data_IF_569777130170
#
_entry.id   IF_569777130170
#
_cell.length_a   1.000
_cell.length_b   1.000
_cell.length_c   1.000
_cell.angle_alpha   90.00
_cell.angle_beta   90.00
_cell.angle_gamma   90.00
#
_symmetry.space_group_name_H-M   'P 1'
#
loop_
_entity.id
_entity.type
_entity.pdbx_description
1 polymer ?
#
# COMPACT_ATOMS: atom_id res chain seq x y z
N UNK A 1 -55.82 -62.21 -5.12
CA UNK A 1 -55.70 -60.80 -4.11
C UNK A 1 -54.55 -60.41 -3.70
N UNK A 2 -53.26 -61.04 -2.90
CA UNK A 2 -51.89 -60.99 -2.92
C UNK A 2 -51.54 -60.79 -3.61
N UNK A 3 -51.00 -60.89 -4.93
CA UNK A 3 -50.13 -61.14 -5.93
C UNK A 3 -50.44 -59.57 -6.62
N UNK A 4 -51.86 -59.48 -6.64
CA UNK A 4 -52.07 -58.07 -7.56
C UNK A 4 -51.63 -57.06 -6.91
N UNK A 5 -52.04 -56.82 -5.46
CA UNK A 5 -51.45 -55.87 -4.36
C UNK A 5 -50.25 -55.48 -4.36
N UNK A 6 -49.31 -56.63 -4.62
CA UNK A 6 -47.84 -56.48 -4.17
C UNK A 6 -47.11 -55.64 -5.37
N UNK A 7 -47.75 -56.29 -6.50
CA UNK A 7 -47.53 -55.74 -8.17
C UNK A 7 -48.27 -53.88 -8.22
N UNK A 8 -48.89 -53.82 -7.61
CA UNK A 8 -49.46 -52.48 -7.62
C UNK A 8 -48.57 -51.41 -6.71
N UNK A 9 -48.12 -52.42 -5.68
CA UNK A 9 -47.39 -51.04 -4.73
C UNK A 9 -46.28 -51.28 -5.38
N UNK A 10 -45.39 -52.17 -5.46
CA UNK A 10 -44.16 -51.89 -6.71
C UNK A 10 -44.37 -50.64 -7.78
N UNK A 11 -45.41 -50.89 -8.29
CA UNK A 11 -45.49 -49.91 -9.56
C UNK A 11 -45.72 -48.63 -8.50
N UNK A 12 -46.62 -48.62 -7.75
CA UNK A 12 -46.80 -47.26 -6.94
C UNK A 12 -45.07 -46.81 -6.13
N UNK A 13 -44.60 -47.79 -5.59
CA UNK A 13 -43.05 -47.05 -5.56
C UNK A 13 -42.31 -46.83 -6.84
N UNK A 14 -41.99 -47.62 -7.64
CA UNK A 14 -41.44 -47.12 -8.54
C UNK A 14 -41.93 -45.13 -9.43
N UNK A 15 -43.04 -45.32 -9.32
CA UNK A 15 -43.43 -44.00 -9.90
C UNK A 15 -43.02 -42.67 -9.55
N UNK A 16 -43.05 -42.66 -7.86
CA UNK A 16 -42.42 -41.90 -6.28
C UNK A 16 -40.84 -41.80 -6.84
N UNK A 17 -40.28 -42.75 -7.17
CA UNK A 17 -38.85 -42.39 -7.27
C UNK A 17 -38.40 -41.91 -8.52
N UNK A 18 -39.48 -42.11 -9.76
CA UNK A 18 -38.73 -41.72 -10.97
C UNK A 18 -39.21 -39.97 -10.98
N UNK A 19 -40.20 -39.60 -10.38
CA UNK A 19 -40.88 -37.85 -10.59
C UNK A 19 -39.57 -37.03 -9.22
N UNK A 20 -38.70 -38.09 -8.33
CA UNK A 20 -38.24 -37.12 -7.73
C UNK A 20 -36.67 -36.34 -8.72
N UNK A 21 -36.25 -37.18 -9.35
CA UNK A 21 -34.70 -36.79 -9.92
C UNK A 21 -34.47 -35.55 -11.01
N UNK A 22 -35.73 -35.15 -11.31
CA UNK A 22 -35.59 -34.08 -12.19
C UNK A 22 -36.16 -32.46 -11.29
N UNK A 23 -37.36 -32.79 -10.83
CA UNK A 23 -37.67 -31.68 -9.71
C UNK A 23 -36.85 -31.29 -8.50
N UNK A 24 -35.77 -32.28 -7.97
CA UNK A 24 -34.57 -32.28 -7.05
C UNK A 24 -33.68 -31.05 -7.78
N UNK A 25 -33.30 -31.36 -8.92
CA UNK A 25 -32.26 -30.71 -9.54
C UNK A 25 -32.95 -29.02 -10.23
N UNK A 26 -33.90 -29.05 -10.28
CA UNK A 26 -34.49 -27.67 -10.33
C UNK A 26 -34.27 -26.75 -9.07
N UNK A 27 -34.78 -27.39 -8.06
CA UNK A 27 -34.54 -26.43 -7.06
C UNK A 27 -33.44 -26.32 -6.42
N UNK A 28 -32.60 -27.13 -6.62
CA UNK A 28 -31.02 -27.06 -6.23
C UNK A 28 -30.56 -26.28 -6.56
N UNK A 29 -31.06 -26.02 -8.44
CA UNK A 29 -30.49 -24.97 -8.62
C UNK A 29 -31.02 -23.05 -8.29
N UNK A 30 -32.29 -23.71 -8.27
CA UNK A 30 -33.28 -22.44 -7.56
C UNK A 30 -33.14 -21.90 -6.62
N UNK A 31 -32.43 -22.66 -5.42
CA UNK A 31 -31.85 -22.67 -3.79
C UNK A 31 -30.54 -22.21 -3.74
N UNK A 32 -29.85 -22.63 -5.01
CA UNK A 32 -28.55 -21.78 -5.32
C UNK A 32 -28.10 -20.93 -5.39
N UNK A 33 -29.27 -20.02 -6.62
CA UNK A 33 -29.13 -19.29 -7.40
C UNK A 33 -30.08 -17.96 -6.04
N UNK A 34 -31.36 -18.38 -5.19
CA UNK A 34 -31.11 -17.44 -4.26
C UNK A 34 -29.96 -17.31 -3.02
N UNK A 35 -29.44 -18.09 -2.49
CA UNK A 35 -28.39 -18.44 -1.82
C UNK A 35 -27.38 -17.61 -2.64
N UNK A 36 -26.51 -17.59 -3.78
CA UNK A 36 -25.84 -16.70 -4.14
C UNK A 36 -26.69 -14.89 -4.67
N UNK A 37 -27.80 -15.10 -4.52
CA UNK A 37 -28.45 -13.73 -4.89
C UNK A 37 -28.85 -12.48 -3.74
N UNK A 38 -28.88 -13.46 -2.48
CA UNK A 38 -29.29 -12.94 -1.26
C UNK A 38 -28.47 -13.34 -0.17
N UNK A 39 -27.44 -14.29 -0.10
CA UNK A 39 -27.08 -14.88 1.40
C UNK A 39 -25.67 -15.04 0.96
N UNK A 40 -24.88 -15.32 0.13
CA UNK A 40 -23.74 -15.32 -0.29
C UNK A 40 -23.71 -14.15 -1.71
N UNK A 41 -23.80 -12.93 -2.37
CA UNK A 41 -23.83 -12.34 -3.25
C UNK A 41 -22.22 -12.30 -3.64
N UNK A 42 -21.97 -12.29 -4.29
CA UNK A 42 -20.42 -12.42 -5.54
C UNK A 42 -20.28 -10.84 -5.85
N UNK A 43 -19.32 -10.09 -4.63
CA UNK A 43 -18.70 -9.15 -4.53
C UNK A 43 -18.82 -8.28 -6.01
N UNK A 44 -19.56 -7.72 -6.56
CA UNK A 44 -19.09 -6.56 -7.68
C UNK A 44 -18.35 -5.18 -6.46
N UNK A 45 -17.00 -5.64 -7.42
CA UNK A 45 -16.40 -4.11 -7.15
C UNK A 45 -16.72 -3.57 -8.11
N UNK A 46 -17.15 -2.14 -7.76
CA UNK A 46 -17.48 -0.52 -8.77
C UNK A 46 -16.56 -0.32 -8.76
N UNK A 47 -15.48 -0.14 -10.07
CA UNK A 47 -14.22 0.53 -10.15
C UNK A 47 -14.10 1.74 -10.53
N UNK A 48 -15.50 2.27 -10.48
CA UNK A 48 -16.00 3.91 -10.98
C UNK A 48 -16.52 4.57 -9.11
N UNK A 49 -16.44 3.52 -8.04
CA UNK A 49 -16.62 4.21 -7.09
C UNK A 49 -15.78 4.51 -6.45
N UNK A 50 -15.11 5.70 -6.31
CA UNK A 50 -13.52 5.82 -5.43
C UNK A 50 -13.95 5.73 -4.00
N UNK A 51 -14.76 5.32 -3.09
CA UNK A 51 -14.97 5.16 -1.68
C UNK A 51 -14.64 6.27 -0.75
N UNK A 52 -14.07 6.95 -1.39
CA UNK A 52 -14.39 8.35 -0.58
C UNK A 52 -14.90 9.90 -1.24
N UNK A 53 -15.57 10.14 -0.34
CA UNK A 53 -16.82 10.80 -0.67
C UNK A 53 -16.09 12.70 -0.81
N UNK A 54 -15.05 12.81 0.48
CA UNK A 54 -14.24 13.63 0.43
C UNK A 54 -13.50 14.50 -1.02
N UNK A 55 -13.74 15.01 -1.94
CA UNK A 55 -12.63 15.66 -2.65
C UNK A 55 -11.78 16.00 -2.06
N UNK A 56 -11.68 16.42 -0.91
CA UNK A 56 -9.96 16.93 -0.87
C UNK A 56 -9.14 16.00 -0.24
N UNK A 57 -10.05 14.62 0.07
CA UNK A 57 -8.92 13.35 0.83
C UNK A 57 -8.98 12.77 -0.57
N UNK A 58 -9.81 13.07 -1.81
CA UNK A 58 -9.66 12.11 -2.71
C UNK A 58 -8.10 12.63 -3.67
N UNK A 59 -8.59 13.96 -3.56
CA UNK A 59 -6.96 14.86 -3.78
C UNK A 59 -5.61 14.80 -2.82
N UNK A 60 -5.62 14.04 -1.93
CA UNK A 60 -4.89 14.29 -0.91
C UNK A 60 -4.30 12.76 -1.40
N UNK A 61 -4.92 12.17 -1.64
CA UNK A 61 -4.57 10.53 -1.80
C UNK A 61 -3.68 10.04 -3.28
N UNK A 62 -4.39 11.24 -4.13
CA UNK A 62 -3.89 11.03 -5.78
C UNK A 62 -2.57 11.88 -5.62
N UNK A 63 -2.34 12.54 -4.89
CA UNK A 63 -1.20 13.08 -4.75
C UNK A 63 -0.13 12.39 -3.75
N UNK A 64 -0.48 11.71 -2.19
CA UNK A 64 0.62 11.34 -1.93
C UNK A 64 0.90 9.82 -2.21
N UNK A 65 0.04 8.61 -2.67
CA UNK A 65 0.04 7.47 -2.42
C UNK A 65 0.74 7.21 -3.44
N UNK A 66 1.11 7.23 -4.54
CA UNK A 66 2.35 6.62 -5.53
C UNK A 66 3.72 7.26 -5.03
N UNK A 67 3.71 8.29 -3.78
CA UNK A 67 4.99 9.25 -3.10
C UNK A 67 5.05 7.93 -1.91
N UNK A 68 4.36 7.12 -1.21
CA UNK A 68 4.12 6.56 0.01
C UNK A 68 4.14 5.02 -0.90
N UNK A 69 3.87 4.29 -1.98
CA UNK A 69 4.31 3.44 -2.79
C UNK A 69 6.02 3.11 -2.44
N UNK A 70 6.33 3.84 -2.77
CA UNK A 70 7.96 3.76 -3.31
C UNK A 70 8.71 3.71 -2.08
N UNK A 71 8.40 4.71 -1.29
CA UNK A 71 8.75 4.59 0.03
C UNK A 71 8.32 3.24 0.61
N UNK A 72 7.14 2.62 1.01
CA UNK A 72 7.00 1.46 0.91
C UNK A 72 7.45 0.21 1.04
N UNK A 73 7.81 -0.05 -0.76
CA UNK A 73 8.99 -0.70 -1.05
C UNK A 73 10.06 -1.09 -0.96
N UNK A 74 10.82 0.43 -0.54
CA UNK A 74 12.05 0.61 -0.06
C UNK A 74 12.32 0.10 1.40
N UNK A 75 10.99 0.57 1.95
CA UNK A 75 11.40 -0.13 3.50
C UNK A 75 11.05 -1.45 3.80
N UNK A 76 10.53 -1.90 2.92
CA UNK A 76 10.57 -3.76 2.50
C UNK A 76 11.61 -4.22 3.06
N UNK A 77 12.46 -3.81 1.61
CA UNK A 77 13.67 -4.52 1.13
C UNK A 77 15.00 -3.83 2.14
N UNK A 78 14.56 -2.77 2.81
CA UNK A 78 15.83 -2.10 3.71
C UNK A 78 15.57 -3.05 4.76
N UNK A 79 14.41 -3.03 5.48
CA UNK A 79 13.89 -3.86 6.65
C UNK A 79 13.90 -5.24 6.80
N UNK A 80 14.43 -5.75 6.00
CA UNK A 80 14.73 -7.34 5.62
C UNK A 80 16.08 -7.52 5.64
N UNK A 81 17.17 -6.89 5.95
CA UNK A 81 18.25 -6.73 5.62
C UNK A 81 18.82 -6.56 7.32
N UNK A 82 18.76 -7.97 7.53
CA UNK A 82 19.46 -8.65 9.35
C UNK A 82 20.79 -8.56 9.25
N UNK A 83 21.58 -8.79 7.71
CA UNK A 83 23.08 -8.77 8.54
C UNK A 83 23.87 -7.59 7.92
N UNK A 84 25.05 -7.34 7.85
CA UNK A 84 25.71 -6.40 7.19
C UNK A 84 25.71 -6.45 5.67
N UNK A 85 25.40 -5.74 4.65
CA UNK A 85 25.04 -5.76 3.63
C UNK A 85 26.34 -5.52 3.10
N UNK A 86 26.82 -6.35 1.75
CA UNK A 86 27.34 -5.85 1.17
C UNK A 86 27.85 -4.78 -0.34
N UNK A 87 28.99 -4.50 -0.89
CA UNK A 87 28.63 -3.15 -1.59
C UNK A 87 27.34 -3.35 -3.08
N UNK A 88 27.54 -4.87 -3.41
CA UNK A 88 26.42 -5.12 -4.48
C UNK A 88 24.71 -5.14 -3.64
N UNK A 89 24.48 -5.56 -2.56
CA UNK A 89 23.61 -5.66 -2.51
C UNK A 89 22.76 -4.26 -2.33
N UNK A 90 23.44 -2.79 -1.98
CA UNK A 90 23.58 -1.53 -1.71
C UNK A 90 23.40 -1.12 -2.96
N UNK A 91 24.00 -1.08 -4.11
CA UNK A 91 23.85 -1.36 -5.41
C UNK A 91 22.64 -1.36 -6.08
N UNK A 92 21.73 -2.81 -6.00
CA UNK A 92 21.29 -3.39 -6.45
C UNK A 92 19.47 -2.29 -5.76
N UNK A 93 19.71 -2.08 -4.62
CA UNK A 93 18.91 -0.75 -3.77
C UNK A 93 19.12 -0.33 -4.54
N UNK A 94 19.81 1.07 -4.87
CA UNK A 94 19.66 1.96 -5.49
C UNK A 94 19.55 1.74 -7.05
N UNK A 95 19.36 0.76 -7.43
CA UNK A 95 19.00 0.23 -9.06
C UNK A 95 17.26 0.20 -9.00
N UNK A 96 17.26 -0.93 -7.91
CA UNK A 96 15.79 -0.94 -7.58
C UNK A 96 14.65 0.29 -7.37
N UNK A 97 15.58 1.17 -6.44
CA UNK A 97 14.96 2.54 -6.07
C UNK A 97 15.72 3.71 -6.64
N UNK A 98 15.82 4.13 -7.52
CA UNK A 98 16.49 4.65 -8.36
C UNK A 98 16.52 6.32 -8.06
N UNK A 99 15.52 6.62 -7.41
CA UNK A 99 14.88 7.97 -6.27
C UNK A 99 15.14 8.16 -4.95
N UNK A 100 16.58 6.88 -4.74
CA UNK A 100 17.50 7.37 -3.54
C UNK A 100 18.68 8.13 -3.61
N UNK A 101 19.28 8.93 -3.10
CA UNK A 101 20.80 9.16 -3.28
C UNK A 101 21.93 8.52 -2.62
N UNK A 102 21.35 7.35 -2.42
CA UNK A 102 22.55 6.64 -1.90
C UNK A 102 22.08 5.75 -0.05
N UNK A 103 22.96 5.08 -0.34
CA UNK A 103 23.18 4.12 1.13
C UNK A 103 24.77 3.80 1.45
N UNK A 104 24.25 4.05 3.28
CA UNK A 104 25.59 3.77 3.69
C UNK A 104 25.55 2.89 4.66
N UNK A 105 26.50 2.26 4.97
CA UNK A 105 26.61 1.05 6.31
C UNK A 105 27.62 1.29 7.25
N UNK A 106 26.87 2.41 8.58
CA UNK A 106 28.08 2.37 10.00
C UNK A 106 27.96 1.28 10.89
N UNK A 107 28.47 1.28 11.58
CA UNK A 107 28.89 0.41 12.80
C UNK A 107 28.07 0.94 14.14
N UNK A 108 28.09 0.56 15.25
CA UNK A 108 28.01 0.84 16.15
C UNK A 108 28.84 2.61 16.55
N UNK A 109 29.81 2.60 16.15
CA UNK A 109 30.49 3.43 16.77
C UNK A 109 30.39 5.05 15.72
N UNK A 110 29.88 4.69 14.57
CA UNK A 110 29.80 5.69 13.33
C UNK A 110 30.79 5.26 12.53
N UNK A 111 31.64 4.53 12.38
CA UNK A 111 32.38 4.15 11.41
C UNK A 111 31.81 3.92 10.50
N UNK A 112 32.28 4.46 8.97
CA UNK A 112 31.39 3.97 8.19
C UNK A 112 32.06 2.43 6.97
N UNK A 113 31.52 1.29 7.29
CA UNK A 113 32.03 0.61 6.69
C UNK A 113 31.70 0.13 4.94
N UNK A 114 31.13 0.93 4.88
CA UNK A 114 30.62 0.80 3.32
C UNK A 114 29.36 1.77 2.60
N UNK A 115 29.89 2.49 1.51
CA UNK A 115 29.03 3.04 0.88
C UNK A 115 28.76 3.39 -0.72
N UNK A 116 27.31 3.55 -0.90
CA UNK A 116 27.19 3.89 -2.82
C UNK A 116 26.25 5.02 -3.00
N UNK A 117 26.84 6.23 -3.56
CA UNK A 117 27.96 6.00 -4.43
C UNK A 117 29.13 5.64 -3.56
N UNK A 118 30.25 5.71 -4.07
CA UNK A 118 31.53 5.35 -3.14
C UNK A 118 31.97 6.59 -2.57
N UNK A 119 31.62 7.93 -3.60
CA UNK A 119 32.09 9.12 -3.21
C UNK A 119 30.84 9.75 -3.16
N UNK A 120 30.47 10.78 -1.61
CA UNK A 120 29.34 11.14 -1.17
C UNK A 120 29.14 12.58 -1.96
N UNK A 121 27.63 12.80 -2.22
CA UNK A 121 27.90 14.39 -2.56
C UNK A 121 27.76 15.06 -1.70
N UNK A 122 27.01 14.87 -0.69
CA UNK A 122 27.12 15.49 0.85
C UNK A 122 27.40 14.48 1.49
N UNK A 123 28.45 15.21 2.82
CA UNK A 123 28.57 14.53 3.96
C UNK A 123 27.32 14.43 5.22
N UNK A 124 27.35 13.44 5.63
CA UNK A 124 26.29 12.87 6.80
C UNK A 124 26.25 13.28 7.84
N UNK A 125 25.89 13.44 8.99
CA UNK A 125 26.02 13.18 10.00
C UNK A 125 24.91 11.78 10.56
N UNK A 126 25.94 10.68 10.97
CA UNK A 126 24.56 9.60 11.99
C UNK A 126 24.54 9.55 13.15
N UNK A 127 25.28 10.36 14.14
CA UNK A 127 25.20 10.49 15.41
C UNK A 127 23.87 9.76 15.83
N UNK A 128 22.95 11.01 15.58
CA UNK A 128 21.44 11.19 15.89
C UNK A 128 21.00 10.41 15.87
N UNK A 129 20.89 9.02 15.16
CA UNK A 129 20.22 8.02 14.44
C UNK A 129 20.68 6.63 15.55
N UNK A 130 22.47 6.80 15.41
CA UNK A 130 22.90 5.86 16.63
C UNK A 130 22.38 5.85 18.32
N UNK A 131 22.33 7.01 18.55
CA UNK A 131 21.09 7.46 19.49
C UNK A 131 20.22 6.80 19.38
N UNK A 132 19.80 5.77 18.71
CA UNK A 132 18.41 5.64 19.12
C UNK A 132 18.94 4.27 19.22
N UNK A 133 20.21 3.61 20.24
CA UNK A 133 20.37 2.19 20.25
C UNK A 133 19.12 1.28 21.19
N UNK A 134 18.64 1.50 22.01
CA UNK A 134 16.94 0.87 22.51
C UNK A 134 16.21 0.39 21.65
N UNK A 135 16.11 1.42 20.35
CA UNK A 135 15.28 0.97 19.12
C UNK A 135 15.58 -0.23 18.38
N UNK A 136 17.39 0.22 17.73
CA UNK A 136 17.59 -1.22 16.81
C UNK A 136 17.99 -2.49 17.63
N UNK A 137 18.63 -2.32 19.31
CA UNK A 137 18.45 -3.93 19.60
C UNK A 137 17.26 -4.85 19.54
N UNK A 138 15.91 -3.94 19.73
CA UNK A 138 14.67 -4.62 19.78
C UNK A 138 14.24 -4.68 17.90
N UNK A 139 15.28 -4.93 16.74
CA UNK A 139 14.92 -4.98 15.53
C UNK A 139 13.96 -4.18 14.79
N UNK A 140 14.01 -2.61 15.12
CA UNK A 140 13.28 -1.64 15.26
C UNK A 140 13.97 -0.70 13.99
N UNK A 141 13.50 -0.15 12.90
CA UNK A 141 14.17 1.23 12.19
C UNK A 141 13.97 2.40 12.27
N UNK A 142 14.83 3.00 12.35
CA UNK A 142 14.68 4.61 12.58
C UNK A 142 14.61 5.64 11.50
N UNK A 143 14.32 6.78 11.71
CA UNK A 143 14.39 7.90 10.46
C UNK A 143 14.84 9.23 11.23
N UNK A 144 15.20 10.32 10.34
CA UNK A 144 15.30 11.36 10.49
C UNK A 144 15.13 11.95 9.37
N UNK A 145 14.97 13.68 9.67
CA UNK A 145 15.15 14.69 8.61
C UNK A 145 16.33 15.55 9.01
N UNK A 146 17.08 15.72 7.70
CA UNK A 146 18.47 16.34 8.30
C UNK A 146 18.02 17.76 7.17
N UNK A 147 18.10 19.20 7.41
CA UNK A 147 18.38 20.16 6.63
C UNK A 147 19.04 21.34 6.93
N UNK A 148 19.83 21.29 6.57
CA UNK A 148 21.16 22.16 5.75
C UNK A 148 21.43 23.01 4.69
N UNK A 149 22.38 23.78 4.33
CA UNK A 149 22.62 24.37 3.62
C UNK A 149 21.89 23.93 1.89
N UNK A 150 22.75 22.96 1.73
CA UNK A 150 22.71 22.40 0.71
C UNK A 150 20.84 21.72 0.55
N UNK A 151 19.98 21.99 1.57
CA UNK A 151 18.64 21.60 1.68
C UNK A 151 18.34 20.51 2.25
N UNK A 152 17.03 19.65 2.50
CA UNK A 152 16.76 18.79 3.21
C UNK A 152 17.13 17.21 2.70
N UNK A 153 17.29 16.51 3.39
CA UNK A 153 17.55 15.07 3.42
C UNK A 153 16.88 14.25 4.38
N UNK A 154 16.22 13.21 4.28
CA UNK A 154 15.67 12.38 4.94
C UNK A 154 16.44 10.86 4.60
N UNK A 155 16.60 10.65 6.10
CA UNK A 155 17.64 9.38 6.65
C UNK A 155 16.98 8.39 6.99
N UNK A 156 16.83 6.84 6.78
CA UNK A 156 16.02 6.20 7.29
C UNK A 156 17.22 4.68 7.40
N UNK A 157 16.98 4.17 8.64
CA UNK A 157 18.23 3.39 8.82
C UNK A 157 17.36 2.05 9.45
N UNK A 158 17.64 0.67 8.98
CA UNK A 158 17.35 -0.56 9.63
C UNK A 158 18.34 -0.77 9.78
N UNK A 159 18.84 -1.74 11.48
CA UNK A 159 19.91 -2.55 12.01
C UNK A 159 20.06 -3.55 11.70
N UNK A 160 21.34 -3.49 11.53
CA UNK A 160 22.09 -5.04 11.36
C UNK A 160 22.61 -5.35 12.67
N UNK A 161 22.86 -7.01 12.22
CA UNK A 161 23.14 -7.72 13.85
C UNK A 161 24.49 -8.56 13.43
N UNK A 162 25.46 -9.07 14.15
CA UNK A 162 26.45 -9.74 14.26
C UNK A 162 26.07 -10.98 15.38
N UNK A 163 26.36 -12.27 15.32
CA UNK A 163 26.31 -13.13 16.52
C UNK A 163 24.75 -12.67 17.34
N UNK A 164 23.39 -12.38 16.86
CA UNK A 164 22.54 -11.78 17.29
C UNK A 164 22.76 -10.57 18.58
N UNK A 165 24.34 -10.00 18.33
CA UNK A 165 23.68 -8.57 18.91
C UNK A 165 23.75 -7.72 17.74
N UNK A 166 23.27 -6.25 18.09
CA UNK A 166 23.11 -5.09 17.22
C UNK A 166 24.58 -4.75 17.19
N UNK A 167 25.29 -4.66 15.97
CA UNK A 167 26.04 -4.61 15.28
C UNK A 167 26.64 -3.05 14.26
N UNK A 168 25.45 -2.23 14.34
CA UNK A 168 25.40 -1.60 13.30
C UNK A 168 24.00 -0.77 12.34
N UNK A 169 23.99 0.08 11.38
CA UNK A 169 22.76 0.30 10.14
C UNK A 169 23.38 0.65 9.09
N UNK A 170 22.36 -0.27 8.47
CA UNK A 170 21.87 0.33 7.08
C UNK A 170 20.99 0.99 6.54
N UNK A 171 21.55 2.59 6.17
CA UNK A 171 21.14 4.01 6.12
C UNK A 171 21.04 4.41 4.82
N UNK A 172 19.84 3.97 4.28
CA UNK A 172 19.34 4.33 2.82
C UNK A 172 18.75 5.90 3.02
N UNK A 173 19.37 7.15 2.35
CA UNK A 173 18.99 8.33 2.37
C UNK A 173 18.33 8.93 0.86
N UNK A 174 17.92 10.16 1.07
CA UNK A 174 17.37 10.51 -0.34
C UNK A 174 16.98 11.77 -0.02
N UNK A 175 17.28 12.61 -1.47
CA UNK A 175 16.48 14.28 -1.54
C UNK A 175 14.77 13.85 -1.14
N UNK A 176 14.29 14.61 -0.56
CA UNK A 176 12.84 14.47 -0.79
C UNK A 176 11.93 14.55 -2.54
N UNK A 177 12.88 15.78 -3.29
CA UNK A 177 12.52 16.29 -4.85
C UNK A 177 12.43 15.11 -5.41
N UNK A 178 13.44 13.83 -4.94
CA UNK A 178 13.40 12.40 -6.44
C UNK A 178 12.26 11.97 -5.95
N UNK A 179 11.53 11.84 -4.74
CA UNK A 179 10.62 10.95 -3.92
C UNK A 179 9.24 11.71 -4.90
N UNK A 180 9.13 12.88 -3.86
CA UNK A 180 7.97 13.36 -4.74
C UNK A 180 7.63 13.96 -5.90
N UNK A 181 8.43 13.89 -7.15
CA UNK A 181 8.21 13.42 -8.07
C UNK A 181 6.95 12.53 -8.87
N UNK A 182 7.42 11.60 -8.04
CA UNK A 182 6.13 10.79 -8.19
C UNK A 182 4.73 11.43 -8.14
N UNK A 183 4.47 12.35 -7.38
CA UNK A 183 3.16 12.79 -7.03
C UNK A 183 2.85 13.55 -8.37
N UNK A 184 1.43 13.32 -8.74
CA UNK A 184 0.59 13.67 -9.99
C UNK A 184 0.77 15.03 -9.85
N UNK A 185 1.07 15.78 -8.76
CA UNK A 185 1.13 17.48 -8.76
C UNK A 185 2.01 17.65 -7.61
N UNK A 186 3.15 17.50 -7.59
CA UNK A 186 4.50 17.65 -6.26
C UNK A 186 3.71 18.83 -6.04
N UNK A 187 3.67 20.41 -6.77
CA UNK A 187 3.46 21.42 -6.12
C UNK A 187 2.04 21.75 -5.03
N UNK A 188 1.25 20.85 -5.36
CA UNK A 188 0.06 21.09 -4.07
C UNK A 188 0.36 20.25 -2.85
N UNK A 189 0.93 18.86 -3.04
CA UNK A 189 1.56 18.01 -2.35
C UNK A 189 2.89 18.79 -0.73
N UNK A 190 2.56 18.91 0.22
CA UNK A 190 3.27 19.30 1.24
C UNK A 190 3.33 17.98 2.27
N UNK A 191 4.67 18.13 2.33
CA UNK A 191 5.18 16.77 3.37
C UNK A 191 5.99 17.45 4.48
N UNK A 192 5.24 17.18 5.67
CA UNK A 192 6.18 17.62 6.61
C UNK A 192 6.53 16.62 7.79
N UNK A 193 7.41 16.61 9.00
CA UNK A 193 7.28 15.60 9.96
C UNK A 193 7.34 16.26 11.18
N UNK A 194 7.19 15.29 12.29
CA UNK A 194 7.82 15.39 13.63
C UNK A 194 8.98 15.96 14.07
N UNK A 195 10.26 16.22 12.65
CA UNK A 195 11.58 16.62 13.18
C UNK A 195 11.44 17.95 12.27
N UNK A 196 10.39 18.53 11.31
CA UNK A 196 10.47 19.67 10.58
C UNK A 196 9.73 19.61 9.32
N UNK A 197 10.03 20.67 7.85
CA UNK A 197 9.39 20.53 7.19
C UNK A 197 10.44 19.40 5.97
N UNK A 198 10.07 18.53 5.52
CA UNK A 198 10.37 17.70 3.99
C UNK A 198 10.06 18.33 2.86
N UNK A 199 9.00 18.75 2.63
CA UNK A 199 8.99 19.44 1.15
C UNK A 199 7.74 20.31 1.65
N UNK A 200 8.16 21.66 0.42
CA UNK A 200 7.47 22.86 0.84
C UNK A 200 6.22 22.91 -0.35
N UNK A 201 5.73 21.99 -0.85
CA UNK A 201 5.12 22.16 -2.34
C UNK A 201 5.47 23.52 -2.98
N UNK A 202 4.86 24.19 -3.63
CA UNK A 202 4.83 25.51 -4.56
C UNK A 202 4.10 26.50 -3.72
N UNK A 203 3.04 26.89 -2.87
CA UNK A 203 2.47 27.87 -2.90
C UNK A 203 3.20 28.54 -1.37
N UNK A 204 3.93 28.27 -1.34
CA UNK A 204 5.16 28.88 0.09
C UNK A 204 4.27 28.81 1.47
N UNK A 205 3.50 27.91 1.71
CA UNK A 205 2.75 27.42 2.71
C UNK A 205 3.60 26.24 4.20
N UNK A 206 4.52 25.82 3.31
CA UNK A 206 4.69 24.31 4.06
C UNK A 206 5.96 25.07 5.52
N UNK A 207 6.74 25.73 5.46
CA UNK A 207 7.30 26.42 6.86
C UNK A 207 6.10 26.49 7.85
N UNK A 208 5.08 27.57 7.17
CA UNK A 208 3.69 27.69 8.22
C UNK A 208 3.37 26.14 8.69
N UNK A 209 2.85 25.25 8.05
CA UNK A 209 2.11 24.26 7.99
C UNK A 209 3.82 23.13 9.10
N UNK A 210 4.89 23.57 8.71
CA UNK A 210 5.98 22.24 9.58
C UNK A 210 5.71 23.21 10.80
N UNK A 211 5.65 24.26 11.26
CA UNK A 211 5.57 24.44 12.62
C UNK A 211 4.54 24.36 13.63
N UNK A 212 3.77 23.60 13.35
CA UNK A 212 2.26 23.12 13.69
C UNK A 212 2.78 22.28 14.68
N UNK A 213 2.23 22.06 16.04
CA UNK A 213 2.82 20.59 16.67
C UNK A 213 1.95 19.85 16.52
N UNK A 214 2.74 18.88 15.16
CA UNK A 214 2.02 17.73 14.66
C UNK A 214 2.49 16.61 16.30
N UNK A 215 3.65 16.50 16.70
CA UNK A 215 3.58 15.90 18.06
C UNK A 215 2.63 15.47 19.30
N UNK A 216 1.38 16.88 19.04
CA UNK A 216 0.66 16.63 20.06
C UNK A 216 -0.38 16.34 19.02
N UNK A 217 -1.12 17.19 17.92
CA UNK A 217 -2.02 16.72 16.88
C UNK A 217 -1.92 15.00 16.65
N UNK A 218 -1.29 14.64 16.75
CA UNK A 218 -0.82 12.73 15.93
C UNK A 218 -1.17 12.20 17.29
N UNK A 219 -1.48 12.77 18.48
CA UNK A 219 -1.79 11.72 19.93
C UNK A 219 -3.29 11.60 19.91
N UNK A 220 -3.93 12.11 19.07
CA UNK A 220 -5.80 11.88 19.22
C UNK A 220 -6.12 11.30 17.24
N UNK A 221 -5.25 11.44 16.43
CA UNK A 221 -5.30 11.37 15.26
C UNK A 221 -4.56 11.07 14.48
N UNK A 222 -4.52 10.37 13.00
CA UNK A 222 -3.47 10.08 12.17
C UNK A 222 -3.41 10.56 11.01
N UNK A 223 -4.98 11.00 10.69
CA UNK A 223 -5.88 11.83 9.54
C UNK A 223 -6.70 13.37 9.93
N UNK A 224 -6.72 14.13 9.35
CA UNK A 224 -8.32 14.63 9.41
C UNK A 224 -7.77 15.94 8.78
N UNK A 225 -8.93 17.37 8.90
CA UNK A 225 -8.85 18.50 8.81
C UNK A 225 -7.99 19.72 9.67
N UNK A 226 -7.29 20.54 8.74
CA UNK A 226 -6.83 21.54 10.29
C UNK A 226 -7.28 23.32 9.07
N UNK A 227 -7.29 23.91 9.86
CA UNK A 227 -7.45 25.79 9.11
C UNK A 227 -6.05 26.30 9.36
N UNK A 228 -5.56 26.16 8.64
CA UNK A 228 -4.09 27.17 9.08
C UNK A 228 -2.71 27.38 7.83
N UNK A 229 -2.01 28.34 8.06
CA UNK A 229 -1.36 29.09 7.00
C UNK A 229 -2.54 30.07 5.96
N UNK A 230 -3.37 30.14 6.05
CA UNK A 230 -4.47 30.93 5.56
C UNK A 230 -5.09 29.92 4.40
N UNK A 231 -5.53 28.83 4.68
CA UNK A 231 -5.94 27.35 4.19
C UNK A 231 -6.67 26.52 4.75
N UNK A 232 -7.29 25.49 3.73
CA UNK A 232 -7.66 24.29 4.76
C UNK A 232 -7.58 23.50 3.98
N UNK A 233 -6.35 22.53 4.93
CA UNK A 233 -5.71 21.46 4.24
C UNK A 233 -6.56 20.35 5.53
N UNK A 234 -6.68 19.09 4.02
CA UNK A 234 -6.64 17.63 4.42
C UNK A 234 -4.94 17.19 4.58
N UNK A 235 -5.14 16.31 6.05
CA UNK A 235 -3.68 15.89 6.21
C UNK A 235 -3.45 14.29 6.37
N UNK A 236 -2.35 13.26 6.01
CA UNK A 236 -2.42 12.13 6.26
C UNK A 236 -1.46 11.59 7.20
N UNK A 237 -1.06 11.09 8.65
CA UNK A 237 0.28 10.63 8.72
C UNK A 237 0.75 9.12 8.34
N UNK A 238 2.18 9.01 8.22
CA UNK A 238 2.45 7.74 8.02
C UNK A 238 3.77 7.58 8.93
N UNK A 239 4.22 6.82 8.74
CA UNK A 239 4.94 6.43 10.23
C UNK A 239 6.73 5.61 9.00
N UNK A 240 7.97 6.25 9.01
CA UNK A 240 9.07 5.96 8.87
C UNK A 240 9.62 5.44 10.05
N UNK A 241 9.91 4.02 10.34
CA UNK A 241 10.42 4.24 11.65
C UNK A 241 9.54 4.88 12.91
N UNK A 242 10.41 5.60 13.77
CA UNK A 242 9.74 6.70 14.70
C UNK A 242 8.93 7.91 13.83
N UNK A 243 10.01 8.25 13.13
CA UNK A 243 9.62 9.63 12.31
C UNK A 243 8.20 9.37 11.54
N UNK A 244 7.14 10.94 11.98
CA UNK A 244 5.69 10.68 11.71
C UNK A 244 6.15 11.24 10.32
N UNK A 245 5.89 11.08 9.20
CA UNK A 245 5.52 11.80 7.80
C UNK A 245 4.34 12.07 7.96
N UNK A 246 3.69 13.41 7.71
CA UNK A 246 2.15 13.84 7.42
C UNK A 246 2.41 14.64 5.98
N UNK A 247 1.59 14.60 5.39
CA UNK A 247 1.59 14.37 4.15
C UNK A 247 0.20 15.66 4.17
N UNK A 248 0.36 16.92 3.26
CA UNK A 248 -1.09 17.82 3.22
C UNK A 248 -0.85 18.44 1.90
N UNK A 249 -2.83 18.66 1.92
CA UNK A 249 -3.25 18.95 0.09
C UNK A 249 -4.19 20.18 0.45
N UNK A 250 -4.12 21.53 0.46
CA UNK A 250 -4.96 22.30 0.33
C UNK A 250 -6.46 22.03 -0.47
N UNK A 251 -7.41 21.70 0.32
CA UNK A 251 -8.75 21.66 0.03
C UNK A 251 -9.81 22.48 -0.72
N UNK A 252 -9.61 23.56 -0.31
CA UNK A 252 -10.14 24.84 -0.89
C UNK A 252 -10.67 24.64 -2.26
N UNK A 253 -9.91 24.56 -2.60
CA UNK A 253 -9.92 24.60 -4.59
C UNK A 253 -11.04 23.19 -5.12
N UNK A 254 -11.04 21.65 -4.63
CA UNK A 254 -11.65 20.74 -5.07
C UNK A 254 -13.10 20.51 -4.42
N UNK A 255 -12.76 21.29 -2.70
CA UNK A 255 -14.47 21.16 -1.99
C UNK A 255 -15.24 22.45 -2.78
N UNK A 256 -14.34 22.93 -3.52
CA UNK A 256 -15.65 24.39 -3.70
C UNK A 256 -16.02 24.09 -5.29
N UNK A 257 -15.22 23.04 -6.09
CA UNK A 257 -15.38 22.54 -7.33
C UNK A 257 -17.11 22.38 -7.08
N UNK A 258 -17.94 22.78 -8.21
CA UNK A 258 -19.41 21.87 -8.30
C UNK A 258 -18.84 20.47 -8.53
N UNK A 259 -20.16 19.47 -8.59
CA UNK A 259 -19.80 18.33 -9.26
C UNK A 259 -20.08 18.53 -10.90
N UNK A 260 -19.29 18.07 -11.23
CA UNK A 260 -19.47 17.49 -12.73
C UNK A 260 -20.38 16.59 -12.90
N UNK A 261 -21.29 17.38 -14.34
CA UNK A 261 -22.38 16.71 -14.43
C UNK A 261 -22.13 15.28 -15.03
N UNK A 262 -22.41 14.07 -14.01
CA UNK A 262 -22.54 12.79 -13.99
C UNK A 262 -22.06 12.78 -15.66
N UNK A 263 -21.14 12.34 -16.51
CA UNK A 263 -20.93 11.78 -17.67
C UNK A 263 -21.98 10.90 -17.24
N UNK A 264 -23.08 10.51 -18.50
CA UNK A 264 -24.07 9.74 -18.96
C UNK A 264 -22.98 8.44 -19.19
N UNK A 265 -23.13 7.52 -18.30
CA UNK A 265 -22.67 6.28 -18.72
C UNK A 265 -22.69 5.97 -20.10
N UNK A 266 -21.44 5.98 -20.62
CA UNK A 266 -21.86 5.29 -22.51
C UNK A 266 -22.48 4.43 -22.19
N UNK A 267 -23.36 3.83 -23.37
CA UNK A 267 -24.23 2.68 -23.48
C UNK A 267 -23.27 1.86 -23.13
N UNK A 268 -23.89 0.55 -22.54
CA UNK A 268 -23.11 0.04 -22.24
C UNK A 268 -22.64 -1.59 -23.61
N UNK A 269 -21.29 -1.11 -24.13
CA UNK A 269 -20.95 -2.03 -25.01
C UNK A 269 -21.44 -3.59 -24.63
N UNK A 270 -21.74 -3.81 -25.44
CA UNK A 270 -22.52 -5.38 -25.71
C UNK A 270 -21.35 -6.20 -25.53
N UNK A 271 -20.52 -6.67 -25.04
CA UNK A 271 -19.58 -7.50 -24.65
C UNK A 271 -19.96 -8.59 -24.87
N UNK A 272 -20.50 -8.88 -26.28
CA UNK A 272 -19.79 -10.83 -26.74
C UNK A 272 -19.18 -11.16 -26.84
N UNK A 273 -18.77 -10.84 -26.16
CA UNK A 273 -17.02 -11.88 -25.72
C UNK A 273 -17.45 -12.86 -24.87
N UNK A 274 -18.04 -14.18 -25.29
CA UNK A 274 -18.01 -15.49 -24.27
C UNK A 274 -16.91 -15.78 -23.54
N UNK A 275 -16.39 -15.57 -22.57
CA UNK A 275 -15.02 -16.25 -22.07
C UNK A 275 -15.74 -17.46 -21.83
N UNK A 276 -14.61 -18.62 -22.87
CA UNK A 276 -14.46 -20.34 -22.49
C UNK A 276 -14.84 -20.62 -21.43
N UNK A 277 -15.78 -20.68 -20.92
CA UNK A 277 -16.87 -21.63 -19.76
C UNK A 277 -14.92 -22.61 -19.44
N UNK A 278 -14.38 -22.42 -17.96
CA UNK A 278 -13.80 -23.85 -17.54
C UNK A 278 -14.37 -25.16 -18.00
N UNK A 279 -13.71 -25.67 -18.99
CA UNK A 279 -14.06 -26.90 -19.12
C UNK A 279 -13.00 -27.58 -18.31
N UNK A 280 -13.34 -29.08 -17.42
CA UNK A 280 -12.56 -29.70 -16.55
C UNK A 280 -11.89 -30.21 -17.95
N UNK A 281 -9.87 -29.94 -17.39
CA UNK A 281 -8.59 -30.61 -18.36
C UNK A 281 -9.02 -32.17 -18.29
N UNK A 282 -8.84 -32.70 -19.50
CA UNK A 282 -9.30 -33.92 -19.96
C UNK A 282 -8.55 -34.98 -19.00
N UNK A 283 -9.08 -36.13 -18.25
CA UNK A 283 -8.34 -36.99 -17.78
C UNK A 283 -7.35 -37.67 -18.21
N UNK A 284 -5.99 -38.25 -17.94
CA UNK A 284 -5.10 -38.52 -18.97
C UNK A 284 -5.66 -39.98 -19.13
N UNK A 285 -5.70 -41.01 -20.21
CA UNK A 285 -6.25 -42.11 -20.38
C UNK A 285 -5.55 -43.02 -20.04
N UNK A 286 -5.55 -44.39 -19.35
CA UNK A 286 -5.38 -45.24 -18.43
C UNK A 286 -4.05 -46.13 -19.20
N UNK A 287 -3.07 -46.27 -19.40
CA UNK A 287 -1.91 -47.18 -20.15
C UNK A 287 -2.12 -48.15 -19.79
N UNK A 288 -3.36 -48.91 -19.42
CA UNK A 288 -3.28 -50.32 -19.65
C UNK A 288 -4.67 -51.06 -20.77
N UNK A 289 -4.75 -50.32 -21.46
CA UNK A 289 -5.40 -50.76 -22.83
C UNK A 289 -4.85 -50.47 -24.11
N UNK A 290 -4.20 -52.05 -24.14
CA UNK A 290 -3.32 -52.27 -25.53
C UNK A 290 -3.99 -52.37 -26.59
N UNK A 291 -4.11 -52.94 -27.75
CA UNK A 291 -4.86 -52.08 -28.74
C UNK A 291 -5.88 -53.38 -29.03
#
# INVERSE_FOLDING_TARGET
MKRTALAAMTALLCLVTLTGCGSMKTKWRETRKLYREYINTDPTIDFSDQGITDKGLQRLAALFMPVDERLLGMLRVLGSQDTPPEQEWAQQLLTTHNWLSGVVVVDTSGVTLGQVPSVPMRPLDFAPLLEQAERYKVRKMGARVVTDEMGTVVLVAAPFFKENEWAGLVVAYFDPRNLVRFSSDPGALVVVSTDGLVWPGANGQGEALAALKWTDMLKDSVQGDINAAGGQYVWQARYLGQLELVYLTDAREVRNQKPEPKKEAAPEAKSDVRIPSTEPLPVPADPTANP
#
